data_IF_403551921513
#
_entry.id   IF_403551921513
#
_cell.length_a   1.000
_cell.length_b   1.000
_cell.length_c   1.000
_cell.angle_alpha   90.00
_cell.angle_beta   90.00
_cell.angle_gamma   90.00
#
_symmetry.space_group_name_H-M   'P 1'
#
loop_
_entity.id
_entity.type
_entity.pdbx_description
1 polymer ?
#
# COMPACT_ATOMS: atom_id res chain seq x y z
N UNK A 1 -15.69 -10.58 -10.50
CA UNK A 1 -14.53 -9.37 -10.33
C UNK A 1 -14.59 -8.48 -11.76
N UNK A 2 -14.67 -8.97 -12.72
CA UNK A 2 -14.83 -8.03 -14.16
C UNK A 2 -15.97 -7.03 -14.07
N UNK A 3 -17.28 -6.91 -13.56
CA UNK A 3 -18.30 -6.17 -13.52
C UNK A 3 -17.96 -4.53 -12.37
N UNK A 4 -17.02 -5.23 -11.41
CA UNK A 4 -16.73 -3.96 -10.43
C UNK A 4 -15.36 -3.12 -10.88
N UNK A 5 -14.56 -4.09 -12.09
CA UNK A 5 -13.28 -2.84 -12.16
C UNK A 5 -13.92 -2.54 -13.90
N UNK A 6 -15.03 -3.13 -14.86
CA UNK A 6 -15.73 -1.81 -15.46
C UNK A 6 -16.62 -0.83 -15.01
N UNK A 7 -16.83 -1.17 -13.62
CA UNK A 7 -17.59 0.59 -13.38
C UNK A 7 -16.61 0.94 -12.11
N UNK A 8 -15.22 1.05 -12.01
CA UNK A 8 -14.69 1.44 -11.32
C UNK A 8 -14.73 3.10 -10.49
N UNK A 9 -15.00 3.93 -11.56
CA UNK A 9 -15.12 5.16 -11.16
C UNK A 9 -16.61 5.46 -10.23
N UNK A 10 -17.56 4.36 -10.54
CA UNK A 10 -19.10 4.48 -9.60
C UNK A 10 -18.02 4.24 -8.41
N UNK A 11 -17.41 3.47 -7.97
CA UNK A 11 -16.95 3.28 -6.50
C UNK A 11 -15.65 4.40 -6.22
N UNK A 12 -14.75 4.67 -6.96
CA UNK A 12 -13.33 5.06 -6.90
C UNK A 12 -14.01 6.81 -7.46
N UNK A 13 -14.42 7.70 -7.16
CA UNK A 13 -14.82 8.74 -8.24
C UNK A 13 -13.32 9.63 -8.86
N UNK A 14 -12.63 9.44 -7.47
CA UNK A 14 -11.54 10.38 -7.59
C UNK A 14 -10.40 9.77 -6.94
N UNK A 15 -8.87 9.51 -7.88
CA UNK A 15 -8.29 8.57 -7.77
C UNK A 15 -7.08 9.54 -6.72
N UNK A 16 -6.85 10.42 -6.91
CA UNK A 16 -6.28 11.20 -5.61
C UNK A 16 -6.67 11.17 -4.56
N UNK A 17 -7.43 10.66 -4.04
CA UNK A 17 -8.12 10.44 -2.13
C UNK A 17 -7.84 8.96 -2.58
N UNK A 18 -7.49 8.28 -2.98
CA UNK A 18 -7.19 6.36 -2.84
C UNK A 18 -5.93 6.59 -2.38
N UNK A 19 -6.01 5.94 -0.77
CA UNK A 19 -5.36 6.25 -0.38
C UNK A 19 -3.64 5.26 -0.96
N UNK A 20 -2.34 6.07 -0.94
CA UNK A 20 -1.08 5.12 -1.88
C UNK A 20 -0.89 4.24 -0.44
N UNK A 21 -1.08 3.31 -0.88
CA UNK A 21 -0.47 2.02 -0.01
C UNK A 21 0.97 1.79 -0.42
N UNK A 22 1.77 2.48 0.65
CA UNK A 22 2.93 2.55 0.56
C UNK A 22 3.97 1.77 1.81
N UNK A 23 5.58 1.81 1.51
CA UNK A 23 5.87 2.01 2.62
C UNK A 23 7.07 2.75 2.72
N UNK A 24 7.72 3.70 3.80
CA UNK A 24 8.56 4.68 3.80
C UNK A 24 9.41 3.89 4.21
N UNK A 25 10.77 4.19 4.07
CA UNK A 25 12.12 3.45 4.29
C UNK A 25 13.16 4.85 4.76
N UNK A 26 14.04 4.79 5.61
CA UNK A 26 14.72 5.84 6.22
C UNK A 26 16.17 4.99 6.49
N UNK A 27 16.69 5.37 5.16
CA UNK A 27 17.99 4.79 4.83
C UNK A 27 19.27 5.17 5.64
N UNK A 28 20.34 5.15 6.35
CA UNK A 28 21.71 6.19 6.49
C UNK A 28 22.60 6.34 5.32
N UNK A 29 23.94 7.04 5.47
CA UNK A 29 24.86 6.47 4.33
C UNK A 29 25.38 5.21 4.17
N UNK A 30 25.09 4.39 4.73
CA UNK A 30 25.76 3.15 5.04
C UNK A 30 25.07 2.09 4.41
N UNK A 31 23.54 2.67 3.84
CA UNK A 31 22.34 1.69 3.29
C UNK A 31 21.92 0.93 4.71
N UNK A 32 22.25 1.36 5.76
CA UNK A 32 21.49 0.01 6.99
C UNK A 32 20.05 1.37 7.28
N UNK A 33 19.13 0.14 7.49
CA UNK A 33 17.30 0.41 7.48
C UNK A 33 17.62 0.92 9.03
N UNK A 34 17.40 2.76 9.34
CA UNK A 34 17.00 3.43 10.27
C UNK A 34 15.73 3.38 10.54
N UNK A 35 14.45 3.66 9.49
CA UNK A 35 13.39 3.83 10.19
C UNK A 35 12.54 2.93 8.90
N UNK A 36 11.41 2.48 9.43
CA UNK A 36 10.47 1.59 7.91
C UNK A 36 8.89 2.35 8.66
N UNK A 37 8.56 2.50 7.76
CA UNK A 37 6.71 2.76 8.47
C UNK A 37 5.82 2.15 7.04
N UNK A 38 5.32 0.89 7.50
CA UNK A 38 4.13 -0.09 6.06
C UNK A 38 3.07 0.13 6.49
N UNK A 39 2.29 0.27 5.45
CA UNK A 39 1.11 0.91 5.37
C UNK A 39 0.61 -1.18 5.84
N UNK A 40 -0.04 -1.50 6.84
CA UNK A 40 -0.40 -3.33 7.09
C UNK A 40 -1.69 -2.88 6.28
N UNK A 41 -2.85 -2.41 6.19
CA UNK A 41 -3.75 -3.16 5.03
C UNK A 41 -3.10 -4.07 4.28
N UNK A 42 -2.30 -3.93 3.37
CA UNK A 42 -1.78 -5.14 2.33
C UNK A 42 -0.46 -5.71 2.58
N UNK A 43 0.33 -5.43 3.52
CA UNK A 43 1.27 -6.18 4.09
C UNK A 43 1.27 -7.06 5.29
N UNK A 44 0.15 -6.83 5.93
CA UNK A 44 -0.12 -7.45 6.91
C UNK A 44 -0.41 -8.80 7.13
N UNK A 45 -1.35 -8.75 5.65
CA UNK A 45 -1.72 -10.22 5.39
C UNK A 45 -0.57 -11.32 4.89
N UNK A 46 0.50 -10.94 4.41
CA UNK A 46 1.54 -11.55 4.23
C UNK A 46 2.77 -11.88 5.66
N UNK A 47 2.60 -11.13 6.95
CA UNK A 47 3.43 -11.09 7.73
C UNK A 47 2.90 -12.52 8.26
N UNK A 48 1.87 -13.01 8.07
CA UNK A 48 1.10 -14.70 8.50
C UNK A 48 1.02 -15.85 7.78
N UNK A 49 2.38 -15.64 6.61
CA UNK A 49 1.96 -17.48 6.09
C UNK A 49 1.99 -18.17 6.97
N UNK A 50 0.97 -18.41 7.82
CA UNK A 50 1.18 -20.12 8.54
C UNK A 50 0.28 -21.10 7.45
#
# INVERSE_FOLDING_TARGET
MTEVLSHWKTYVPDFSYLTQHGATFLFDAQSELLYEHRDRPILGFAENMS
#
